data_IF_882377644711
#
_entry.id   IF_882377644711
#
_cell.length_a   1.000
_cell.length_b   1.000
_cell.length_c   1.000
_cell.angle_alpha   90.00
_cell.angle_beta   90.00
_cell.angle_gamma   90.00
#
_symmetry.space_group_name_H-M   'P 1'
#
loop_
_entity.id
_entity.type
_entity.pdbx_description
1 polymer ?
#
# COMPACT_ATOMS: atom_id res chain seq x y z
N UNK A 1 8.70 35.20 -6.75
CA UNK A 1 8.55 34.75 -7.71
C UNK A 1 6.80 33.59 -7.36
N UNK A 2 6.03 33.80 -8.34
CA UNK A 2 4.66 33.38 -7.72
C UNK A 2 4.14 31.80 -7.11
N UNK A 3 4.25 31.47 -5.70
CA UNK A 3 3.88 30.38 -5.44
C UNK A 3 2.63 29.44 -5.99
N UNK A 4 2.95 28.53 -6.90
CA UNK A 4 2.02 27.76 -8.10
C UNK A 4 1.03 26.84 -6.77
N UNK A 5 0.03 27.96 -5.80
CA UNK A 5 -1.11 27.21 -5.38
C UNK A 5 -1.54 25.70 -6.29
N UNK A 6 -1.31 25.11 -5.39
CA UNK A 6 -2.13 23.84 -6.15
C UNK A 6 -3.70 24.19 -6.22
N UNK A 7 -4.72 23.98 -7.14
CA UNK A 7 -5.83 23.96 -7.32
C UNK A 7 -6.55 23.25 -6.41
N UNK A 8 -6.68 23.93 -5.43
CA UNK A 8 -7.82 22.94 -3.93
C UNK A 8 -9.23 23.96 -4.47
N UNK A 9 -10.65 22.96 -3.86
CA UNK A 9 -11.85 23.34 -4.00
C UNK A 9 -12.15 24.13 -2.56
N UNK A 10 -11.83 23.26 -1.61
CA UNK A 10 -11.95 23.47 -0.50
C UNK A 10 -10.75 23.44 0.64
N UNK A 11 -10.01 23.92 1.61
CA UNK A 11 -9.16 23.73 2.34
C UNK A 11 -9.48 24.10 3.56
N UNK A 12 -9.30 23.02 4.34
CA UNK A 12 -10.34 22.69 5.70
C UNK A 12 -8.85 22.08 7.00
N UNK A 13 -8.82 23.42 7.84
CA UNK A 13 -7.85 23.04 8.97
C UNK A 13 -8.93 22.83 10.31
N UNK A 14 -9.14 21.47 10.20
CA UNK A 14 -9.71 20.86 11.71
C UNK A 14 -9.30 19.83 12.01
N UNK A 15 -8.83 19.62 13.26
CA UNK A 15 -9.11 18.18 14.25
C UNK A 15 -9.59 17.73 14.05
N UNK A 16 -10.06 16.23 13.92
CA UNK A 16 -11.75 15.88 14.20
C UNK A 16 -12.12 15.54 13.68
N UNK A 17 -11.99 16.66 11.98
CA UNK A 17 -13.26 16.51 11.31
C UNK A 17 -14.59 15.30 10.75
N UNK A 18 -15.54 15.36 11.13
CA UNK A 18 -16.51 14.03 10.46
C UNK A 18 -17.14 14.25 9.39
N UNK A 19 -16.79 13.63 7.93
CA UNK A 19 -18.15 13.93 7.27
C UNK A 19 -18.99 12.60 7.21
N UNK A 20 -19.93 13.14 7.25
CA UNK A 20 -21.10 11.79 7.84
C UNK A 20 -22.14 11.90 6.59
N UNK A 21 -22.79 10.73 6.24
CA UNK A 21 -23.91 11.02 5.13
C UNK A 21 -25.14 10.17 5.84
N UNK A 22 -25.99 11.05 5.44
CA UNK A 22 -26.97 10.94 6.43
C UNK A 22 -27.90 9.27 5.83
N UNK A 23 -27.33 8.67 5.66
CA UNK A 23 -28.00 7.06 4.94
C UNK A 23 -26.65 6.12 4.46
N UNK A 24 -26.92 4.81 4.79
CA UNK A 24 -25.89 3.99 4.88
C UNK A 24 -25.30 3.08 3.40
N UNK A 25 -26.39 4.10 2.33
CA UNK A 25 -26.14 3.61 0.72
C UNK A 25 -25.10 5.24 0.51
N UNK A 26 -23.50 5.54 0.38
CA UNK A 26 -22.83 6.42 0.18
C UNK A 26 -23.02 7.18 -1.21
N UNK A 27 -24.02 6.16 -2.17
CA UNK A 27 -24.14 6.83 -3.59
C UNK A 27 -25.39 7.66 -3.31
N UNK A 28 -25.88 8.15 -2.19
CA UNK A 28 -27.01 8.75 -1.77
C UNK A 28 -26.24 10.58 -1.81
N UNK A 29 -25.28 10.22 -1.13
CA UNK A 29 -24.52 10.99 -0.39
C UNK A 29 -23.24 11.89 -1.45
N UNK A 30 -23.21 13.20 -2.23
CA UNK A 30 -22.71 12.96 -2.80
C UNK A 30 -21.86 14.08 -3.01
N UNK A 31 -20.36 14.53 -2.65
CA UNK A 31 -19.56 15.60 -2.56
C UNK A 31 -19.02 15.65 -3.85
N UNK A 32 -19.28 16.22 -5.00
CA UNK A 32 -19.28 16.36 -6.38
C UNK A 32 -18.29 17.60 -6.62
N UNK A 33 -16.82 17.28 -7.76
CA UNK A 33 -16.91 18.41 -8.63
C UNK A 33 -16.18 17.88 -10.11
N UNK A 34 -15.96 18.51 -10.71
CA UNK A 34 -16.18 18.42 -12.21
C UNK A 34 -14.70 18.74 -12.87
N UNK A 35 -13.43 19.27 -12.45
CA UNK A 35 -12.32 19.49 -12.54
C UNK A 35 -11.77 19.01 -12.30
N UNK A 36 -10.10 19.42 -13.74
CA UNK A 36 -8.84 18.54 -13.44
C UNK A 36 -8.21 19.12 -14.51
N UNK A 37 -6.88 19.01 -14.48
CA UNK A 37 -5.79 19.54 -14.82
C UNK A 37 -5.76 19.92 -16.45
N UNK A 38 -6.00 20.89 -16.94
CA UNK A 38 -6.38 22.11 -18.24
C UNK A 38 -7.65 21.57 -18.38
N UNK A 39 -8.53 20.80 -17.91
CA UNK A 39 -9.81 20.73 -17.62
C UNK A 39 -11.05 21.31 -16.94
N UNK A 40 -10.95 22.82 -16.90
CA UNK A 40 -11.96 23.69 -15.73
C UNK A 40 -10.87 23.63 -14.45
N UNK A 41 -9.34 23.67 -14.98
CA UNK A 41 -8.32 24.20 -13.57
C UNK A 41 -6.98 24.36 -14.16
N UNK A 42 -6.31 25.32 -13.99
CA UNK A 42 -4.79 25.47 -14.23
C UNK A 42 -3.49 24.43 -13.01
N UNK A 43 -3.43 23.43 -13.31
CA UNK A 43 -2.82 22.26 -12.55
C UNK A 43 -3.73 21.32 -12.36
N UNK A 44 -2.95 20.14 -11.19
CA UNK A 44 -3.86 19.60 -10.78
C UNK A 44 -4.98 19.69 -9.48
N UNK A 45 -6.48 20.00 -10.13
CA UNK A 45 -7.35 20.03 -9.20
C UNK A 45 -7.51 18.88 -8.36
N UNK A 46 -7.95 19.26 -7.11
CA UNK A 46 -7.92 18.60 -5.93
C UNK A 46 -9.07 19.35 -5.13
N UNK A 47 -10.90 18.36 -5.04
CA UNK A 47 -11.56 18.93 -4.05
C UNK A 47 -11.12 19.64 -2.77
N UNK A 48 -10.22 18.45 -2.00
CA UNK A 48 -10.33 19.06 -0.19
C UNK A 48 -8.78 18.78 -0.01
N UNK A 49 -8.45 19.57 0.75
CA UNK A 49 -6.99 19.56 1.48
C UNK A 49 -7.77 19.84 2.66
N UNK A 50 -7.37 18.55 3.40
CA UNK A 50 -7.76 18.28 4.96
C UNK A 50 -6.02 18.59 5.72
N UNK A 51 -6.46 19.81 6.66
CA UNK A 51 -4.93 19.35 7.48
C UNK A 51 -5.64 19.92 8.85
N UNK A 52 -5.24 18.47 9.72
CA UNK A 52 -5.60 17.88 10.92
C UNK A 52 -5.76 16.47 11.00
N UNK A 53 -5.44 16.14 12.50
CA UNK A 53 -5.38 14.54 12.54
C UNK A 53 -7.16 14.40 12.84
N UNK A 54 -7.43 12.73 12.96
CA UNK A 54 -8.70 12.48 13.08
C UNK A 54 -9.65 12.78 12.42
N UNK A 55 -9.47 13.01 11.26
CA UNK A 55 -10.32 13.01 10.04
C UNK A 55 -11.04 11.87 9.47
N UNK A 56 -12.69 11.78 9.70
CA UNK A 56 -13.42 10.70 9.30
C UNK A 56 -13.63 11.01 8.68
N UNK A 57 -13.85 9.86 7.35
CA UNK A 57 -15.36 10.07 6.26
C UNK A 57 -16.08 9.04 6.24
N UNK A 58 -17.67 8.69 6.67
CA UNK A 58 -18.40 8.00 6.46
C UNK A 58 -19.41 7.92 5.89
N UNK A 59 -19.98 6.75 5.32
CA UNK A 59 -21.47 6.74 4.03
C UNK A 59 -21.65 8.11 3.07
N UNK A 60 -20.36 8.28 2.73
CA UNK A 60 -20.24 9.22 1.22
C UNK A 60 -19.56 8.95 0.42
N UNK A 61 -20.14 9.18 -1.18
CA UNK A 61 -19.09 9.30 -2.12
C UNK A 61 -18.29 10.83 -2.21
N UNK A 62 -17.33 10.62 -2.43
CA UNK A 62 -16.27 11.51 -2.97
C UNK A 62 -15.66 11.84 -4.50
N UNK A 63 -16.62 12.27 -4.98
CA UNK A 63 -16.68 12.07 -6.97
C UNK A 63 -16.04 13.36 -7.47
N UNK A 64 -14.87 13.13 -8.44
CA UNK A 64 -14.73 14.27 -9.27
C UNK A 64 -15.12 13.63 -10.67
N UNK A 65 -16.39 14.33 -11.01
CA UNK A 65 -16.75 13.79 -12.86
C UNK A 65 -16.12 15.02 -13.88
N UNK A 66 -14.80 15.05 -13.47
CA UNK A 66 -14.25 15.90 -14.68
C UNK A 66 -14.37 14.55 -16.22
N UNK A 67 -14.02 13.16 -15.71
CA UNK A 67 -13.66 12.23 -16.89
C UNK A 67 -14.42 10.90 -16.50
N UNK A 68 -15.68 11.57 -15.93
CA UNK A 68 -16.41 10.22 -15.39
C UNK A 68 -17.64 10.88 -15.24
N UNK A 69 -19.21 10.38 -15.76
CA UNK A 69 -20.95 10.85 -15.67
C UNK A 69 -20.99 10.22 -13.87
N UNK A 70 -21.39 11.97 -13.56
CA UNK A 70 -21.77 11.79 -12.35
C UNK A 70 -23.25 10.97 -12.72
N UNK A 71 -23.61 9.76 -11.74
CA UNK A 71 -25.20 9.04 -11.82
C UNK A 71 -25.57 9.34 -10.19
N UNK A 72 -26.19 9.78 -10.05
CA UNK A 72 -26.57 9.94 -8.51
C UNK A 72 -28.36 9.83 -8.30
N UNK A 73 -28.20 8.78 -7.84
CA UNK A 73 -30.22 7.45 -8.07
C UNK A 73 -31.21 8.39 -7.51
N UNK A 74 -30.73 8.77 -6.40
CA UNK A 74 -32.07 9.57 -5.60
C UNK A 74 -32.54 10.87 -6.59
N UNK A 75 -31.88 11.41 -7.76
CA UNK A 75 -32.20 12.52 -7.93
C UNK A 75 -31.55 12.45 -9.78
N UNK A 76 -31.99 11.96 -10.17
CA UNK A 76 -31.46 11.71 -11.84
C UNK A 76 -31.43 13.10 -12.52
N UNK A 77 -32.20 14.00 -12.37
CA UNK A 77 -31.97 15.31 -13.34
C UNK A 77 -31.11 16.30 -12.51
N UNK A 78 -29.72 15.99 -11.26
CA UNK A 78 -28.70 15.94 -11.03
C UNK A 78 -27.37 15.23 -11.55
N UNK A 79 -27.83 14.02 -12.50
CA UNK A 79 -26.60 13.91 -13.10
C UNK A 79 -26.23 15.03 -14.28
N UNK A 80 -24.85 14.67 -14.22
CA UNK A 80 -24.14 15.54 -15.04
C UNK A 80 -22.91 14.55 -16.39
N UNK A 81 -23.09 14.63 -17.06
CA UNK A 81 -22.07 14.28 -18.00
C UNK A 81 -20.92 14.83 -17.67
N UNK A 82 -19.35 13.97 -18.16
CA UNK A 82 -18.22 14.10 -17.85
C UNK A 82 -18.05 15.48 -18.71
N UNK A 83 -17.09 16.40 -17.80
CA UNK A 83 -16.56 17.34 -18.80
C UNK A 83 -15.79 17.00 -20.18
N UNK A 84 -14.92 15.43 -19.97
CA UNK A 84 -14.25 15.79 -20.61
C UNK A 84 -13.78 14.13 -21.33
N UNK A 85 -13.83 13.71 -21.84
CA UNK A 85 -13.72 11.84 -22.42
C UNK A 85 -12.08 11.91 -22.32
N UNK A 86 -10.85 12.73 -22.39
CA UNK A 86 -10.15 13.16 -22.14
C UNK A 86 -9.18 12.53 -20.62
N UNK A 87 -8.50 11.37 -20.54
CA UNK A 87 -8.31 11.01 -19.07
C UNK A 87 -7.24 11.98 -18.45
N UNK A 88 -7.21 13.01 -17.24
CA UNK A 88 -6.73 14.23 -17.23
C UNK A 88 -6.65 13.91 -15.33
N UNK A 89 -5.66 14.45 -14.62
CA UNK A 89 -5.62 14.65 -13.16
C UNK A 89 -7.12 14.93 -12.29
N UNK A 90 -7.82 14.08 -11.78
CA UNK A 90 -8.99 15.11 -11.47
C UNK A 90 -8.75 14.39 -9.98
N UNK A 91 -8.73 15.13 -8.75
CA UNK A 91 -7.69 14.35 -7.31
C UNK A 91 -9.33 14.66 -6.64
N UNK A 92 -9.29 14.08 -5.61
CA UNK A 92 -10.11 13.50 -4.54
C UNK A 92 -9.97 14.66 -3.24
N UNK A 93 -8.95 13.95 -2.27
CA UNK A 93 -8.54 14.71 -1.15
C UNK A 93 -7.18 14.35 -0.71
N UNK A 94 -6.60 15.38 -0.42
CA UNK A 94 -5.39 15.60 0.28
C UNK A 94 -5.16 15.63 1.44
N UNK A 95 -4.84 14.59 2.52
CA UNK A 95 -4.64 15.10 4.18
C UNK A 95 -3.44 15.30 4.21
N UNK A 96 -3.40 16.31 5.18
CA UNK A 96 -2.27 16.38 6.40
C UNK A 96 -2.24 15.90 7.50
N UNK A 97 -2.10 14.97 7.97
CA UNK A 97 -2.52 14.34 9.71
C UNK A 97 -2.25 12.75 9.80
N UNK A 98 -2.85 12.57 10.59
CA UNK A 98 -2.72 10.92 11.64
C UNK A 98 -4.06 10.66 11.72
N UNK A 99 -3.89 9.25 11.69
CA UNK A 99 -5.01 8.72 12.64
C UNK A 99 -6.97 9.09 11.48
N UNK A 100 -6.44 9.16 10.08
CA UNK A 100 -7.83 8.79 9.04
C UNK A 100 -8.07 8.21 8.83
N UNK A 101 -9.79 8.15 8.34
CA UNK A 101 -10.37 6.69 8.87
C UNK A 101 -11.36 7.15 7.66
N UNK A 102 -11.99 6.05 6.74
CA UNK A 102 -13.09 6.29 5.44
C UNK A 102 -13.67 4.69 6.14
N UNK A 103 -14.60 5.04 6.25
CA UNK A 103 -15.75 3.92 6.24
C UNK A 103 -17.02 4.09 5.15
N UNK A 104 -17.24 2.81 4.31
CA UNK A 104 -18.70 2.64 3.38
C UNK A 104 -18.43 3.89 2.69
N UNK A 105 -17.67 4.33 1.86
CA UNK A 105 -17.49 5.43 1.35
C UNK A 105 -17.06 5.48 -0.37
N UNK A 106 -17.29 5.92 -0.84
CA UNK A 106 -16.91 5.75 -2.42
C UNK A 106 -15.80 7.15 -2.75
N UNK A 107 -14.72 6.45 -3.76
CA UNK A 107 -13.86 7.58 -4.04
C UNK A 107 -14.14 7.37 -5.92
N UNK A 108 -14.43 8.31 -6.56
CA UNK A 108 -14.84 8.18 -7.63
C UNK A 108 -14.10 9.50 -8.62
N UNK A 109 -13.17 8.86 -9.62
CA UNK A 109 -12.15 9.33 -10.09
C UNK A 109 -12.06 8.70 -11.31
N UNK A 110 -10.07 9.27 -11.78
CA UNK A 110 -9.87 8.06 -12.91
C UNK A 110 -8.04 8.67 -12.55
N UNK A 111 -7.68 9.54 -13.14
CA UNK A 111 -5.63 10.01 -13.12
C UNK A 111 -5.88 10.89 -11.99
N UNK A 112 -4.77 10.22 -11.23
CA UNK A 112 -4.89 11.22 -9.56
C UNK A 112 -5.75 10.95 -8.73
N UNK A 113 -6.64 9.91 -8.76
CA UNK A 113 -7.85 9.99 -8.28
C UNK A 113 -7.40 10.35 -6.63
N UNK A 114 -5.87 10.26 -5.44
CA UNK A 114 -5.63 11.02 -4.35
C UNK A 114 -6.71 10.52 -3.13
N UNK A 115 -7.24 9.76 -3.02
CA UNK A 115 -8.41 9.33 -1.73
C UNK A 115 -7.73 9.18 -0.56
N UNK A 116 -7.12 10.43 0.20
CA UNK A 116 -6.97 10.69 1.52
C UNK A 116 -5.76 10.91 1.36
N UNK A 117 -5.18 11.30 0.37
CA UNK A 117 -3.46 10.75 0.26
C UNK A 117 -2.59 11.90 0.64
N UNK A 118 -1.23 11.41 1.38
CA UNK A 118 -0.92 12.58 2.39
C UNK A 118 -1.37 12.17 3.87
N UNK A 119 -2.13 10.94 4.25
CA UNK A 119 -2.42 10.68 5.82
C UNK A 119 -1.46 9.62 5.75
N UNK A 120 -0.88 10.06 7.42
CA UNK A 120 0.14 9.00 7.91
C UNK A 120 -0.35 7.58 8.40
N UNK A 121 -1.26 7.20 9.28
CA UNK A 121 -1.87 6.26 9.49
C UNK A 121 -3.57 6.41 9.04
N UNK A 122 -3.38 5.44 8.02
CA UNK A 122 -4.76 5.72 7.09
C UNK A 122 -5.70 4.62 7.01
N UNK A 123 -7.32 4.32 7.57
CA UNK A 123 -7.95 2.81 7.36
C UNK A 123 -8.59 3.61 6.22
N UNK A 124 -8.95 2.88 5.29
CA UNK A 124 -10.12 2.68 4.49
C UNK A 124 -11.08 1.06 4.71
N UNK A 125 -12.21 1.37 5.26
CA UNK A 125 -12.94 0.08 5.89
C UNK A 125 -14.83 0.07 5.01
N UNK A 126 -14.47 -1.17 3.83
CA UNK A 126 -15.60 -0.37 3.15
C UNK A 126 -15.93 -0.02 2.45
N UNK A 127 -15.04 0.59 1.29
CA UNK A 127 -14.58 1.19 0.65
C UNK A 127 -14.88 0.96 -0.62
N UNK A 128 -15.16 1.77 -1.92
CA UNK A 128 -15.00 1.68 -3.36
C UNK A 128 -14.14 2.73 -4.17
N UNK A 129 -13.37 2.31 -4.66
CA UNK A 129 -12.61 2.93 -5.43
C UNK A 129 -13.09 2.71 -7.47
N UNK A 130 -12.81 3.91 -7.96
CA UNK A 130 -12.73 3.78 -9.18
C UNK A 130 -11.71 4.68 -9.11
N UNK A 131 -10.10 4.27 -10.16
CA UNK A 131 -9.24 4.76 -10.84
C UNK A 131 -8.54 3.90 -11.98
N UNK A 132 -7.38 5.33 -12.58
CA UNK A 132 -6.72 4.91 -13.17
C UNK A 132 -5.22 4.49 -12.85
N UNK A 133 -4.42 5.45 -13.28
CA UNK A 133 -2.96 5.11 -12.99
C UNK A 133 -2.92 6.50 -12.19
N UNK A 134 -1.89 6.32 -11.12
CA UNK A 134 -1.04 7.15 -10.01
C UNK A 134 -2.50 7.59 -9.25
N UNK A 135 -3.28 7.17 -8.74
CA UNK A 135 -4.53 6.88 -8.11
C UNK A 135 -4.57 6.96 -6.69
N UNK A 136 -4.38 6.03 -6.25
CA UNK A 136 -4.11 5.44 -4.76
C UNK A 136 -3.11 6.35 -4.15
N UNK A 137 -3.27 6.27 -2.61
CA UNK A 137 -3.06 6.89 -1.55
C UNK A 137 -1.71 6.40 -1.06
N UNK A 138 -0.32 6.99 -0.84
CA UNK A 138 0.68 6.27 -0.75
C UNK A 138 0.91 5.42 0.37
N UNK A 139 0.15 5.33 1.32
CA UNK A 139 0.24 5.07 2.68
C UNK A 139 -1.73 4.04 3.14
N UNK A 140 -1.96 2.96 3.34
CA UNK A 140 -3.26 3.00 3.92
C UNK A 140 -3.73 1.47 4.04
N UNK A 141 -4.08 0.97 5.09
CA UNK A 141 -4.59 -0.12 5.21
C UNK A 141 -6.60 -0.20 4.92
N UNK A 142 -6.22 -0.79 3.83
CA UNK A 142 -7.88 -0.71 3.37
C UNK A 142 -8.62 -2.67 3.43
N UNK A 143 -9.62 -2.49 4.27
CA UNK A 143 -10.02 -3.74 4.49
C UNK A 143 -11.47 -3.82 3.88
N UNK A 144 -11.51 -4.85 3.46
CA UNK A 144 -12.95 -5.22 2.75
C UNK A 144 -13.54 -4.38 1.55
N UNK A 145 -12.38 -3.66 1.10
CA UNK A 145 -12.23 -2.60 0.08
C UNK A 145 -13.08 -3.07 -1.29
N UNK A 146 -13.47 -2.73 -2.33
CA UNK A 146 -13.39 -3.33 -3.74
C UNK A 146 -13.05 -1.74 -4.39
N UNK A 147 -12.45 -2.39 -5.43
CA UNK A 147 -11.61 -1.32 -6.77
C UNK A 147 -12.13 -1.73 -7.93
N UNK A 148 -12.40 -0.64 -9.21
CA UNK A 148 -12.40 -0.92 -10.62
C UNK A 148 -11.29 -0.35 -11.34
N UNK A 149 -10.49 -0.88 -11.59
CA UNK A 149 -9.08 -0.36 -12.17
C UNK A 149 -9.15 -0.76 -13.47
N UNK A 150 -9.73 1.12 -14.46
CA UNK A 150 -9.53 1.24 -15.46
C UNK A 150 -8.08 1.19 -16.39
N UNK A 151 -6.56 1.18 -15.39
CA UNK A 151 -5.94 1.18 -16.39
C UNK A 151 -4.55 0.46 -15.19
N UNK A 152 -3.67 0.55 -15.23
CA UNK A 152 -2.73 -1.01 -15.22
C UNK A 152 -1.80 -0.74 -13.71
N UNK A 153 -2.03 0.65 -13.37
CA UNK A 153 -1.07 1.35 -12.00
C UNK A 153 -1.64 2.22 -11.25
N UNK A 154 -2.09 1.56 -10.81
CA UNK A 154 -3.27 2.31 -9.55
C UNK A 154 -2.26 3.57 -8.85
N UNK A 155 -1.28 2.93 -8.00
CA UNK A 155 -0.52 3.18 -7.23
C UNK A 155 1.00 3.96 -8.02
N UNK A 156 1.20 5.31 -8.11
CA UNK A 156 2.29 5.71 -8.50
C UNK A 156 3.59 5.27 -7.93
N UNK A 157 3.31 5.61 -6.38
CA UNK A 157 4.47 5.04 -5.76
C UNK A 157 3.85 4.70 -4.21
N UNK A 158 4.20 3.54 -3.82
CA UNK A 158 3.94 3.84 -2.04
C UNK A 158 5.27 4.05 -0.70
N UNK A 159 4.69 4.85 0.15
CA UNK A 159 5.99 4.91 0.91
C UNK A 159 5.59 4.15 2.15
N UNK A 160 6.75 4.57 2.97
CA UNK A 160 7.20 3.85 4.51
C UNK A 160 7.10 2.11 3.78
N UNK A 161 5.95 1.75 5.00
CA UNK A 161 5.70 0.29 5.02
C UNK A 161 4.12 0.00 4.20
N UNK A 162 4.51 0.75 3.15
CA UNK A 162 2.97 0.66 1.75
C UNK A 162 1.81 0.44 1.89
N UNK A 163 1.44 0.01 1.31
CA UNK A 163 0.10 -0.08 1.04
C UNK A 163 -0.41 -1.63 1.66
N UNK A 164 -1.66 -1.79 2.60
CA UNK A 164 -2.36 -2.85 2.81
C UNK A 164 -3.77 -2.96 2.61
N UNK A 165 -3.67 -4.36 1.14
CA UNK A 165 -4.96 -4.76 1.08
C UNK A 165 -5.18 -6.16 1.64
N UNK A 166 -7.03 -6.03 2.59
CA UNK A 166 -6.91 -6.84 3.48
C UNK A 166 -8.81 -7.40 2.70
N UNK A 167 -8.33 -8.70 2.76
CA UNK A 167 -10.01 -9.14 2.20
C UNK A 167 -10.42 -7.90 0.78
N UNK A 168 -9.86 -7.56 -0.06
CA UNK A 168 -10.05 -6.79 -1.31
C UNK A 168 -10.79 -7.64 -2.52
N UNK A 169 -11.99 -6.91 -3.42
CA UNK A 169 -11.87 -6.97 -4.61
C UNK A 169 -11.60 -6.09 -5.64
N UNK A 170 -10.78 -6.94 -6.83
CA UNK A 170 -10.33 -5.66 -7.75
C UNK A 170 -11.19 -6.46 -9.41
N UNK A 171 -11.86 -5.45 -9.38
CA UNK A 171 -12.33 -5.35 -11.20
C UNK A 171 -11.47 -4.84 -11.60
N UNK A 172 -10.51 -5.68 -12.64
CA UNK A 172 -9.72 -5.38 -13.70
C UNK A 172 -10.31 -5.30 -14.88
N UNK A 173 -9.72 -4.01 -15.59
CA UNK A 173 -10.30 -3.93 -16.82
C UNK A 173 -9.07 -3.79 -17.63
N UNK A 174 -8.03 -3.70 -17.40
CA UNK A 174 -6.76 -3.63 -18.09
C UNK A 174 -6.32 -4.64 -19.43
N UNK A 175 -5.69 -4.66 -19.95
CA UNK A 175 -5.59 -5.99 -21.21
C UNK A 175 -3.98 -6.79 -20.60
N UNK A 176 -4.11 -7.96 -20.55
CA UNK A 176 -2.83 -8.83 -20.49
C UNK A 176 -2.00 -8.63 -19.00
N UNK A 177 -1.63 -7.73 -18.41
CA UNK A 177 -0.82 -7.14 -17.42
C UNK A 177 -1.90 -6.40 -16.96
N UNK A 178 -1.66 -6.56 -15.23
CA UNK A 178 -2.05 -5.78 -14.10
C UNK A 178 -0.83 -5.36 -13.44
N UNK A 179 -0.29 -4.17 -12.81
CA UNK A 179 0.49 -4.01 -12.01
C UNK A 179 0.32 -3.29 -10.64
N UNK A 180 0.93 -3.70 -9.85
CA UNK A 180 -0.19 -2.09 -8.46
C UNK A 180 0.65 -1.48 -8.37
N UNK A 181 2.18 -1.21 -8.44
CA UNK A 181 2.79 0.09 -8.66
C UNK A 181 3.52 0.40 -10.02
N UNK A 182 3.57 2.19 -10.11
CA UNK A 182 4.24 2.08 -11.28
C UNK A 182 5.82 1.83 -10.91
N UNK A 183 6.24 2.61 -10.06
CA UNK A 183 7.78 2.31 -8.80
C UNK A 183 7.89 1.71 -8.58
N UNK A 184 8.92 0.56 -8.23
CA UNK A 184 8.61 -0.32 -7.34
C UNK A 184 8.68 0.11 -6.04
N UNK A 185 7.59 -0.56 -5.14
CA UNK A 185 7.98 -0.17 -3.80
C UNK A 185 6.98 -1.05 -2.88
N UNK A 186 6.99 -1.04 -2.15
CA UNK A 186 6.19 -2.28 -0.99
C UNK A 186 4.81 -2.32 -0.92
N UNK A 187 4.18 -3.31 -1.55
CA UNK A 187 2.59 -3.78 -1.20
C UNK A 187 2.46 -4.93 -0.85
N UNK A 188 1.20 -5.07 -0.03
CA UNK A 188 0.89 -6.46 1.03
C UNK A 188 -0.56 -6.88 0.70
N UNK A 189 -0.86 -7.68 0.26
CA UNK A 189 -2.54 -8.24 -0.43
C UNK A 189 -2.52 -9.70 0.61
N UNK A 190 -3.33 -9.74 1.06
CA UNK A 190 -4.21 -10.77 1.96
C UNK A 190 -5.69 -11.25 1.82
N UNK A 191 -5.86 -12.74 1.22
CA UNK A 191 -6.77 -12.46 1.37
C UNK A 191 -8.07 -11.78 0.30
N UNK A 192 -6.97 -11.65 -1.06
CA UNK A 192 -7.83 -10.36 -2.04
C UNK A 192 -8.43 -11.26 -3.57
N UNK A 193 -9.32 -10.68 -4.25
CA UNK A 193 -9.56 -11.43 -5.37
C UNK A 193 -9.29 -10.78 -6.49
N UNK A 194 -9.15 -10.88 -7.56
CA UNK A 194 -9.24 -10.44 -8.71
C UNK A 194 -10.31 -11.05 -9.77
N UNK A 195 -10.72 -10.25 -10.27
CA UNK A 195 -11.60 -10.36 -11.07
C UNK A 195 -11.84 -10.08 -12.81
N UNK A 196 -11.65 -10.78 -14.01
CA UNK A 196 -10.95 -10.51 -15.07
C UNK A 196 -11.87 -10.86 -16.36
N UNK A 197 -11.84 -10.34 -17.54
CA UNK A 197 -12.77 -10.75 -18.77
C UNK A 197 -11.97 -12.16 -19.21
N UNK A 198 -10.71 -12.49 -18.52
CA UNK A 198 -9.51 -13.50 -18.99
C UNK A 198 -8.91 -14.15 -17.94
N UNK A 199 -8.53 -15.67 -17.78
CA UNK A 199 -7.55 -15.63 -16.72
C UNK A 199 -6.40 -15.69 -16.85
N UNK A 200 -6.18 -15.21 -17.82
CA UNK A 200 -4.84 -15.19 -18.50
C UNK A 200 -3.72 -13.63 -18.33
N UNK A 201 -4.56 -13.01 -17.28
CA UNK A 201 -4.39 -11.77 -16.99
C UNK A 201 -3.16 -11.62 -16.03
N UNK A 202 -1.63 -11.16 -16.63
CA UNK A 202 -0.83 -11.82 -15.22
C UNK A 202 -0.85 -10.20 -14.71
N UNK A 203 -0.36 -10.69 -13.56
CA UNK A 203 -0.61 -9.89 -11.87
C UNK A 203 0.90 -9.15 -11.28
N UNK A 204 1.46 -8.30 -11.88
CA UNK A 204 3.24 -7.87 -11.09
C UNK A 204 3.03 -6.76 -10.00
N UNK A 205 3.98 -6.76 -9.18
CA UNK A 205 3.87 -5.73 -8.39
C UNK A 205 4.24 -4.81 -9.10
N UNK A 206 5.12 -4.71 -10.20
CA UNK A 206 5.29 -3.36 -10.93
C UNK A 206 5.89 -3.24 -12.40
N UNK A 207 5.87 -2.63 -13.08
CA UNK A 207 6.25 -2.46 -14.44
C UNK A 207 7.98 -2.46 -14.60
N UNK A 208 9.01 -1.95 -13.94
CA UNK A 208 10.27 -1.94 -13.62
C UNK A 208 10.63 -2.30 -12.50
N UNK A 209 10.82 -3.79 -12.03
CA UNK A 209 10.85 -4.17 -10.74
C UNK A 209 12.43 -4.06 -10.48
N UNK A 210 13.13 -4.05 -9.04
CA UNK A 210 14.27 -4.09 -8.77
C UNK A 210 14.82 -5.32 -8.04
N UNK A 211 15.65 -5.58 -7.99
CA UNK A 211 16.42 -7.10 -7.27
C UNK A 211 16.21 -6.98 -5.66
N UNK A 212 15.98 -5.83 -4.85
CA UNK A 212 15.98 -4.86 -3.99
C UNK A 212 14.63 -5.09 -3.27
N UNK A 213 13.64 -5.04 -4.35
CA UNK A 213 12.47 -5.37 -3.66
C UNK A 213 11.63 -6.58 -3.08
N UNK A 214 10.37 -6.21 -2.09
CA UNK A 214 10.01 -7.04 -1.39
C UNK A 214 8.59 -6.25 -1.16
N UNK A 215 7.82 -7.62 -1.89
CA UNK A 215 6.43 -7.56 -1.85
C UNK A 215 5.46 -8.83 -0.85
N UNK A 216 4.81 -8.77 -0.05
CA UNK A 216 4.09 -9.71 1.02
C UNK A 216 2.38 -9.99 -0.13
N UNK A 217 2.32 -11.15 -0.10
CA UNK A 217 1.02 -11.81 -0.48
C UNK A 217 0.69 -12.93 0.35
N UNK A 218 -0.86 -13.48 0.48
CA UNK A 218 -1.28 -14.54 0.84
C UNK A 218 -2.46 -14.23 0.52
N UNK A 219 -2.98 -15.73 -0.37
CA UNK A 219 -4.19 -16.47 -0.44
C UNK A 219 -5.20 -15.01 -1.38
N UNK A 220 -4.50 -15.08 -2.28
CA UNK A 220 -4.35 -14.40 -3.57
C UNK A 220 -4.91 -15.22 -4.95
N UNK A 221 -6.28 -14.69 -5.41
CA UNK A 221 -6.73 -15.41 -6.75
C UNK A 221 -7.27 -14.14 -7.56
N UNK A 222 -7.27 -14.93 -8.75
CA UNK A 222 -7.95 -14.39 -10.10
C UNK A 222 -9.21 -15.72 -11.04
N UNK A 223 -10.18 -14.75 -10.66
CA UNK A 223 -11.38 -15.46 -11.21
C UNK A 223 -11.12 -17.14 -10.43
N UNK A 224 -11.35 -17.00 -9.25
CA UNK A 224 -11.45 -18.06 -7.84
C UNK A 224 -10.47 -18.91 -7.77
N UNK A 225 -9.28 -18.96 -9.39
CA UNK A 225 -7.95 -19.54 -8.80
C UNK A 225 -6.88 -18.85 -8.34
N UNK A 226 -6.24 -19.53 -7.37
CA UNK A 226 -5.10 -18.97 -6.63
C UNK A 226 -3.94 -19.02 -7.61
N UNK A 227 -3.48 -18.01 -7.41
CA UNK A 227 -2.45 -17.26 -8.13
C UNK A 227 -1.32 -16.90 -7.44
N UNK A 228 0.02 -16.72 -7.82
CA UNK A 228 1.60 -15.91 -6.91
C UNK A 228 1.74 -14.50 -8.03
N UNK A 229 1.56 -13.38 -7.53
CA UNK A 229 2.39 -12.33 -7.90
C UNK A 229 3.18 -12.53 -8.92
N UNK A 230 3.72 -11.84 -9.63
CA UNK A 230 5.60 -12.05 -10.37
C UNK A 230 5.55 -13.36 -10.58
N UNK A 231 5.13 -14.36 -10.83
CA UNK A 231 5.00 -15.71 -10.61
C UNK A 231 6.52 -16.41 -11.58
N UNK A 232 7.16 -15.08 -12.69
CA UNK A 232 8.10 -15.41 -13.51
C UNK A 232 9.18 -14.68 -12.75
N UNK A 233 9.18 -13.78 -11.62
CA UNK A 233 9.96 -13.28 -10.64
C UNK A 233 9.90 -13.14 -9.26
N UNK A 234 9.94 -14.85 -9.04
CA UNK A 234 9.53 -15.37 -7.45
C UNK A 234 10.06 -14.19 -6.51
N UNK A 235 10.99 -13.92 -6.47
CA UNK A 235 11.88 -13.29 -5.60
C UNK A 235 11.52 -12.08 -5.29
N UNK A 236 10.90 -11.51 -5.85
CA UNK A 236 9.63 -9.94 -5.41
C UNK A 236 8.86 -10.76 -4.67
N UNK A 237 8.44 -11.68 -4.42
CA UNK A 237 6.96 -12.05 -3.75
C UNK A 237 7.80 -12.70 -2.45
N UNK A 238 7.15 -12.50 -1.14
CA UNK A 238 7.61 -13.56 -0.06
C UNK A 238 5.37 -13.43 0.47
N UNK A 239 5.57 -15.01 0.09
CA UNK A 239 4.62 -16.07 0.27
C UNK A 239 4.79 -15.66 1.59
N UNK A 240 3.57 -15.76 2.78
CA UNK A 240 3.46 -15.65 4.08
C UNK A 240 2.66 -16.64 4.55
N UNK A 241 2.74 -17.49 3.71
CA UNK A 241 1.89 -19.03 4.06
C UNK A 241 2.82 -20.08 5.28
N UNK A 242 2.33 -20.24 6.20
CA UNK A 242 3.09 -20.77 7.35
C UNK A 242 4.29 -19.67 8.06
N UNK A 243 4.04 -18.72 7.59
CA UNK A 243 5.23 -17.51 8.39
C UNK A 243 4.09 -16.53 9.28
N UNK A 244 5.24 -16.27 10.35
CA UNK A 244 4.54 -15.48 11.43
C UNK A 244 3.98 -13.92 11.30
N UNK A 245 4.81 -13.59 10.49
CA UNK A 245 4.05 -12.39 9.81
C UNK A 245 3.15 -12.11 9.43
N UNK A 246 2.31 -13.37 9.00
CA UNK A 246 1.11 -13.05 8.18
C UNK A 246 0.19 -12.33 9.75
N UNK A 247 0.10 -13.07 11.07
CA UNK A 247 -0.33 -12.55 12.14
C UNK A 247 -0.88 -11.53 12.31
N UNK A 248 0.72 -10.30 11.57
CA UNK A 248 0.89 -9.12 11.74
C UNK A 248 -0.92 -8.85 10.32
N UNK A 249 -1.16 -9.26 9.99
CA UNK A 249 -2.04 -9.00 9.20
C UNK A 249 -3.61 -9.44 9.06
N UNK A 250 -3.31 -10.82 9.21
CA UNK A 250 -4.88 -11.83 10.38
C UNK A 250 -4.32 -12.99 10.84
N UNK A 251 -5.13 -12.97 11.34
CA UNK A 251 -5.32 -14.73 12.18
C UNK A 251 -6.66 -15.17 12.44
N UNK A 252 -6.83 -16.67 12.94
CA UNK A 252 -7.71 -17.26 13.23
C UNK A 252 -8.10 -17.43 14.77
N UNK A 253 -9.52 -17.21 15.20
CA UNK A 253 -9.83 -17.49 16.23
C UNK A 253 -11.47 -17.24 16.82
N UNK A 254 -11.46 -18.69 16.78
CA UNK A 254 -12.93 -19.07 17.23
C UNK A 254 -13.07 -19.25 16.12
N UNK A 255 -12.96 -20.16 15.03
CA UNK A 255 -13.24 -20.51 13.82
C UNK A 255 -13.74 -19.26 12.61
N UNK A 256 -12.81 -18.17 13.02
CA UNK A 256 -13.25 -16.86 12.26
C UNK A 256 -12.09 -16.53 12.21
N UNK A 257 -11.80 -15.74 10.70
CA UNK A 257 -10.49 -14.90 10.36
C UNK A 257 -10.94 -13.47 10.84
N UNK A 258 -9.65 -13.27 11.62
CA UNK A 258 -9.62 -11.87 11.86
C UNK A 258 -8.45 -10.98 11.74
N UNK A 259 -9.05 -9.96 11.27
CA UNK A 259 -8.22 -8.64 10.13
C UNK A 259 -7.66 -8.24 11.49
N UNK A 260 -5.87 -8.11 11.61
CA UNK A 260 -5.44 -7.56 12.58
C UNK A 260 -4.71 -5.83 12.55
N UNK A 261 -6.39 -5.34 12.15
CA UNK A 261 -5.96 -3.67 12.37
C UNK A 261 -5.35 -3.31 13.33
N UNK A 262 -5.62 -3.35 14.44
CA UNK A 262 -4.91 -3.06 15.65
C UNK A 262 -3.16 -3.49 15.60
N UNK A 263 -3.14 -4.40 15.07
CA UNK A 263 -2.14 -4.43 14.97
C UNK A 263 -1.06 -3.32 13.90
N UNK A 264 -1.50 -3.22 13.38
CA UNK A 264 -1.40 -2.55 11.85
C UNK A 264 -1.34 -1.09 12.11
N UNK A 265 -2.63 -0.61 13.10
CA UNK A 265 -2.82 1.12 13.35
C UNK A 265 -2.31 1.74 14.70
N UNK A 266 -2.09 0.83 15.64
CA UNK A 266 -1.91 1.01 17.00
C UNK A 266 -0.64 2.11 17.31
N UNK A 267 0.38 1.70 16.00
CA UNK A 267 1.49 2.98 16.23
C UNK A 267 2.06 2.61 18.12
N UNK A 268 2.39 3.79 18.65
CA UNK A 268 2.82 3.93 20.42
C UNK A 268 1.36 4.38 20.95
N UNK A 269 0.89 4.73 20.52
CA UNK A 269 -0.78 5.38 21.16
C UNK A 269 -1.97 4.72 21.15
N UNK A 270 -1.41 3.51 20.18
CA UNK A 270 -2.61 2.03 20.72
C UNK A 270 -3.67 2.64 19.86
N UNK A 271 -3.74 3.50 18.72
CA UNK A 271 -4.62 3.90 18.06
C UNK A 271 -5.52 2.60 17.49
N UNK A 272 -6.41 2.20 18.11
CA UNK A 272 -7.84 1.22 17.21
C UNK A 272 -8.90 1.91 16.92
N UNK A 273 -8.81 2.06 15.69
CA UNK A 273 -10.16 2.22 14.89
C UNK A 273 -11.36 1.46 14.60
N UNK A 274 -11.23 0.22 14.36
CA UNK A 274 -11.77 -0.69 14.87
C UNK A 274 -12.29 -1.25 15.83
N UNK A 275 -12.19 -1.09 17.07
CA UNK A 275 -12.35 -1.75 18.71
C UNK A 275 -11.42 -3.02 18.47
N UNK A 276 -10.76 -3.64 18.02
CA UNK A 276 -10.22 -4.84 17.65
C UNK A 276 -9.45 -5.08 18.95
N UNK A 277 -8.71 -4.23 19.81
CA UNK A 277 -7.33 -4.74 20.59
C UNK A 277 -7.78 -5.68 21.60
N UNK A 278 -9.29 -5.50 22.36
CA UNK A 278 -9.38 -6.39 23.32
C UNK A 278 -9.93 -8.05 22.84
N UNK A 279 -10.25 -8.06 21.46
CA UNK A 279 -10.07 -9.19 21.06
C UNK A 279 -8.62 -9.63 20.55
N UNK A 280 -8.12 -9.24 20.20
CA UNK A 280 -6.61 -9.67 20.07
C UNK A 280 -6.00 -9.86 20.75
N UNK A 281 -5.83 -9.32 22.20
CA UNK A 281 -5.71 -9.93 23.55
C UNK A 281 -6.31 -10.82 24.01
N UNK A 282 -7.49 -11.48 23.73
CA UNK A 282 -8.09 -12.57 24.33
C UNK A 282 -7.38 -13.67 23.33
N UNK A 283 -7.63 -13.22 21.94
CA UNK A 283 -6.80 -14.57 21.07
C UNK A 283 -5.32 -14.71 21.77
N UNK A 284 -4.54 -13.98 21.48
CA UNK A 284 -3.19 -14.09 22.36
C UNK A 284 -3.07 -15.10 23.79
N UNK A 285 -4.15 -14.84 24.61
CA UNK A 285 -3.83 -15.65 25.89
C UNK A 285 -4.74 -17.21 25.08
N UNK A 286 -5.09 -17.38 24.42
CA UNK A 286 -5.71 -18.82 24.22
C UNK A 286 -4.53 -19.20 23.11
N UNK A 287 -4.47 -18.57 21.95
CA UNK A 287 -3.45 -19.22 21.37
C UNK A 287 -1.80 -19.00 21.91
N UNK A 288 -1.52 -18.51 22.78
CA UNK A 288 -0.07 -18.53 23.53
C UNK A 288 0.44 -17.74 22.96
N UNK A 289 0.05 -16.91 21.61
CA UNK A 289 1.42 -16.25 21.16
C UNK A 289 0.98 -15.00 20.91
N UNK A 290 2.25 -14.17 20.98
CA UNK A 290 1.60 -12.81 21.06
C UNK A 290 1.33 -12.51 19.30
N UNK A 291 0.12 -11.46 19.06
CA UNK A 291 -0.37 -11.11 18.11
C UNK A 291 -0.21 -9.44 17.61
N UNK A 292 0.59 -9.00 18.78
CA UNK A 292 0.89 -7.00 19.17
C UNK A 292 1.88 -7.36 19.66
N UNK A 293 2.71 -6.40 19.79
CA UNK A 293 3.23 -5.91 18.47
C UNK A 293 3.97 -6.95 17.46
N UNK A 294 3.62 -6.82 16.04
CA UNK A 294 4.23 -7.79 15.14
C UNK A 294 5.09 -6.80 13.95
N UNK A 295 5.86 -6.63 13.42
CA UNK A 295 6.47 -5.67 12.02
C UNK A 295 6.18 -6.22 11.03
N UNK A 296 6.42 -5.61 10.31
CA UNK A 296 5.35 -5.72 8.66
C UNK A 296 6.59 -5.19 7.32
N UNK A 297 7.91 -4.61 7.89
CA UNK A 297 8.40 -4.63 7.21
C UNK A 297 10.07 -4.44 7.37
N UNK A 298 11.17 -4.78 6.35
CA UNK A 298 12.43 -4.74 6.92
C UNK A 298 13.04 -4.03 5.57
N UNK A 299 14.00 -3.09 6.18
CA UNK A 299 14.58 -2.32 4.56
C UNK A 299 15.96 -2.71 4.78
N UNK A 300 16.96 -3.00 4.07
CA UNK A 300 18.52 -2.71 3.82
C UNK A 300 18.75 -1.60 2.78
N UNK A 301 19.69 -0.98 3.79
CA UNK A 301 20.16 0.64 3.29
C UNK A 301 21.94 0.51 3.07
N UNK A 302 22.53 0.81 2.35
CA UNK A 302 21.73 1.29 0.84
C UNK A 302 21.29 0.44 -0.20
N UNK A 303 20.56 0.08 -0.82
CA UNK A 303 19.87 -0.61 -1.40
C UNK A 303 20.25 -0.90 -2.71
N UNK A 304 21.55 -0.60 -3.49
CA UNK A 304 22.94 -0.75 -4.69
C UNK A 304 23.99 0.05 -3.89
N UNK A 305 24.98 -0.57 -3.55
CA UNK A 305 26.27 0.10 -3.76
C UNK A 305 27.15 -0.64 -4.58
N UNK A 306 28.14 -0.27 -5.09
CA UNK A 306 29.46 -0.59 -5.65
C UNK A 306 30.92 -0.59 -4.90
N UNK A 307 31.44 -1.61 -5.05
CA UNK A 307 32.47 -2.49 -4.07
C UNK A 307 33.49 -2.98 -5.20
N UNK A 308 34.84 -2.53 -5.02
CA UNK A 308 36.05 -3.37 -5.14
C UNK A 308 36.79 -4.02 -4.32
N UNK A 309 37.09 -5.83 -5.16
CA UNK A 309 37.66 -6.57 -4.16
C UNK A 309 39.00 -6.08 -3.91
N UNK A 310 39.12 -6.07 -2.59
CA UNK A 310 40.15 -5.56 -1.68
C UNK A 310 40.64 -4.04 -1.26
N UNK A 311 39.70 -3.04 -1.88
CA UNK A 311 39.83 -1.89 -1.94
C UNK A 311 38.81 -1.48 -0.69
N UNK A 312 37.35 -1.12 -1.14
CA UNK A 312 36.56 -0.59 -0.08
C UNK A 312 35.20 -1.44 -0.09
N UNK A 313 34.61 -2.19 0.86
CA UNK A 313 33.56 -2.93 1.52
C UNK A 313 32.62 -1.86 1.67
N UNK A 314 31.34 -2.60 1.50
CA UNK A 314 29.56 -2.00 1.97
C UNK A 314 29.71 -2.06 3.18
N UNK A 315 28.84 -1.13 3.92
CA UNK A 315 28.27 -1.84 5.10
C UNK A 315 26.76 -1.28 4.75
N UNK A 316 26.00 -2.35 5.07
CA UNK A 316 24.77 -2.51 5.26
C UNK A 316 23.87 -2.16 6.21
N UNK A 317 22.79 -1.85 6.58
CA UNK A 317 21.81 -1.79 7.38
C UNK A 317 20.80 -2.01 6.97
N UNK A 318 20.08 -3.03 8.12
CA UNK A 318 18.74 -3.13 8.09
C UNK A 318 17.67 -2.81 9.25
N UNK A 319 16.80 -2.23 9.10
CA UNK A 319 16.09 -1.63 9.62
C UNK A 319 14.50 -2.60 9.42
N UNK A 320 14.29 -2.69 10.46
CA UNK A 320 12.40 -3.47 10.70
C UNK A 320 11.45 -2.44 11.32
N UNK A 321 10.71 -2.47 10.74
CA UNK A 321 9.35 -1.72 10.78
C UNK A 321 7.82 -1.96 11.11
N UNK A 322 7.13 -1.66 12.25
CA UNK A 322 5.90 -1.85 12.35
C UNK A 322 4.64 -0.92 11.02
N UNK A 323 3.94 -1.16 10.92
CA UNK A 323 3.07 -0.11 10.17
C UNK A 323 2.89 1.18 10.34
N UNK A 324 3.26 2.03 9.43
CA UNK A 324 3.19 3.60 9.63
C UNK A 324 4.90 4.40 10.31
N UNK A 325 5.60 3.59 9.74
CA UNK A 325 7.03 3.50 9.57
C UNK A 325 7.79 3.85 11.37
N UNK A 326 6.88 2.84 12.47
CA UNK A 326 7.55 3.05 13.56
C UNK A 326 8.38 1.94 13.50
N UNK A 327 9.93 2.31 14.28
CA UNK A 327 10.87 1.61 14.60
C UNK A 327 10.57 0.39 15.30
N UNK A 328 11.19 -0.85 15.01
CA UNK A 328 11.38 -1.99 15.51
C UNK A 328 12.42 -2.81 16.13
N UNK A 329 12.98 -2.80 16.88
CA UNK A 329 14.63 -3.03 17.54
C UNK A 329 14.83 -4.84 18.02
N UNK A 330 13.43 -5.26 18.44
CA UNK A 330 13.75 -6.51 19.14
C UNK A 330 13.87 -7.64 17.87
N UNK A 331 13.75 -7.32 16.75
CA UNK A 331 13.78 -8.47 15.41
C UNK A 331 15.55 -8.74 15.19
N UNK A 332 15.79 -10.49 15.68
CA UNK A 332 17.23 -10.95 14.86
C UNK A 332 16.90 -10.70 13.24
N UNK A 333 17.95 -10.08 12.77
CA UNK A 333 18.39 -10.11 11.64
C UNK A 333 19.52 -10.97 10.80
N UNK A 334 18.98 -12.07 9.73
CA UNK A 334 19.64 -13.01 9.18
C UNK A 334 20.34 -12.60 8.14
N UNK A 335 21.79 -12.55 7.85
CA UNK A 335 22.07 -11.52 6.47
C UNK A 335 22.33 -13.17 5.99
N UNK A 336 22.27 -13.20 4.22
CA UNK A 336 22.81 -14.08 3.42
C UNK A 336 22.93 -13.70 1.81
N UNK A 337 23.56 -14.29 1.60
CA UNK A 337 24.25 -14.33 -0.19
C UNK A 337 23.85 -15.46 -0.62
N UNK A 338 23.33 -15.39 -1.87
CA UNK A 338 22.71 -16.45 -2.85
C UNK A 338 24.17 -17.42 -3.02
N UNK A 339 23.59 -18.99 -2.73
CA UNK A 339 25.23 -19.49 -3.47
C UNK A 339 25.82 -19.29 -4.07
N UNK A 340 24.65 -19.40 -5.15
CA UNK A 340 25.95 -18.85 -6.47
C UNK A 340 26.65 -17.40 -6.47
N UNK A 341 26.70 -16.60 -5.43
CA UNK A 341 27.58 -15.53 -5.10
C UNK A 341 28.53 -15.63 -3.98
N UNK A 342 28.82 -16.72 -3.33
CA UNK A 342 29.42 -17.14 -1.81
C UNK A 342 30.96 -16.55 -2.52
N UNK A 343 31.46 -17.31 -3.77
CA UNK A 343 32.65 -16.83 -4.48
C UNK A 343 33.07 -15.24 -4.19
N UNK A 344 32.14 -14.09 -4.55
CA UNK A 344 31.89 -12.85 -4.81
C UNK A 344 32.24 -12.11 -4.05
N UNK A 345 31.75 -12.31 -2.60
CA UNK A 345 31.64 -11.83 -1.54
C UNK A 345 31.32 -12.50 -0.25
N UNK A 346 32.11 -12.05 0.65
CA UNK A 346 32.13 -12.50 2.24
C UNK A 346 31.26 -11.21 3.18
N UNK A 347 30.51 -12.03 3.94
CA UNK A 347 29.55 -11.69 5.04
C UNK A 347 30.36 -11.28 6.22
N UNK A 348 30.12 -9.96 7.18
CA UNK A 348 30.85 -9.85 8.44
C UNK A 348 29.76 -9.37 8.71
N UNK A 349 28.82 -9.85 9.72
CA UNK A 349 28.25 -9.53 10.89
C UNK A 349 28.57 -8.78 11.90
N UNK A 350 28.28 -7.23 11.72
CA UNK A 350 29.14 -6.46 12.90
C UNK A 350 27.83 -6.42 14.07
N UNK A 351 26.82 -6.11 13.95
CA UNK A 351 25.89 -5.84 15.01
C UNK A 351 25.03 -6.39 14.22
N UNK A 352 23.33 -6.81 15.24
CA UNK A 352 22.41 -7.40 15.00
C UNK A 352 21.50 -6.81 12.86
N UNK A 353 21.67 -5.35 13.20
CA UNK A 353 21.20 -4.87 12.42
C UNK A 353 22.03 -4.32 11.05
N UNK A 354 23.24 -4.80 11.59
CA UNK A 354 24.72 -3.76 10.49
C UNK A 354 25.46 -4.98 9.90
N UNK A 355 25.82 -5.17 8.53
CA UNK A 355 26.54 -6.26 7.75
C UNK A 355 27.64 -5.77 7.02
N UNK A 356 29.09 -6.15 6.90
CA UNK A 356 30.11 -5.36 6.15
C UNK A 356 29.89 -6.62 5.18
N UNK A 357 29.85 -5.80 3.74
CA UNK A 357 29.78 -6.75 2.64
C UNK A 357 31.47 -6.55 2.42
N UNK A 358 32.56 -7.25 1.75
CA UNK A 358 33.67 -7.42 1.09
C UNK A 358 33.72 -8.55 -0.32
N UNK A 359 34.11 -7.86 -1.21
CA UNK A 359 34.27 -8.22 -2.45
C UNK A 359 35.36 -8.71 -2.80
N UNK A 360 35.22 -10.51 -2.96
CA UNK A 360 36.07 -11.23 -3.48
C UNK A 360 36.39 -11.89 -4.54
N UNK A 361 35.70 -10.84 -5.05
CA UNK A 361 35.97 -11.15 -7.32
C UNK A 361 37.14 -11.17 -7.45
N UNK A 362 37.83 -12.63 -7.80
CA UNK A 362 39.46 -12.47 -8.55
C UNK A 362 39.22 -12.30 -9.92
N UNK A 363 37.97 -11.96 -10.76
CA UNK A 363 37.41 -11.98 -12.14
C UNK A 363 37.83 -10.83 -12.91
N UNK A 364 38.13 -10.86 -14.15
CA UNK A 364 38.21 -8.77 -14.69
C UNK A 364 36.82 -8.64 -15.09
N UNK A 365 35.82 -9.53 -14.92
CA UNK A 365 34.37 -8.74 -15.29
C UNK A 365 33.71 -8.27 -13.69
N UNK A 366 32.84 -7.21 -13.67
CA UNK A 366 31.95 -6.86 -12.70
C UNK A 366 31.09 -7.75 -12.43
N UNK A 367 30.74 -8.54 -11.46
CA UNK A 367 29.71 -9.22 -11.08
C UNK A 367 28.50 -8.40 -10.00
N UNK A 368 27.28 -8.49 -10.50
CA UNK A 368 26.26 -8.57 -9.36
C UNK A 368 25.80 -9.34 -8.76
N UNK A 369 25.61 -8.99 -7.34
CA UNK A 369 25.14 -10.07 -6.48
C UNK A 369 24.30 -9.19 -5.19
N UNK A 370 23.20 -10.56 -5.51
CA UNK A 370 22.32 -9.85 -4.01
C UNK A 370 22.68 -10.07 -3.08
N UNK A 371 22.72 -9.37 -1.70
CA UNK A 371 22.59 -9.10 -0.49
C UNK A 371 21.23 -9.20 0.22
N UNK A 372 20.52 -10.37 0.80
CA UNK A 372 19.50 -10.52 1.64
C UNK A 372 19.28 -11.10 3.04
N UNK A 373 18.62 -9.88 3.56
CA UNK A 373 18.27 -10.12 4.93
C UNK A 373 16.99 -10.31 5.39
N UNK A 374 16.83 -11.46 6.55
CA UNK A 374 15.07 -11.93 6.89
C UNK A 374 15.26 -11.53 8.31
N UNK A 375 14.07 -11.89 8.85
CA UNK A 375 13.44 -12.33 10.16
C UNK A 375 12.93 -13.81 10.54
N UNK A 376 13.47 -13.80 11.40
CA UNK A 376 12.31 -15.41 12.17
C UNK A 376 10.71 -15.12 12.07
N UNK A 377 10.59 -14.29 11.61
CA UNK A 377 8.93 -13.59 11.86
C UNK A 377 8.70 -13.70 10.29
N UNK A 378 9.43 -13.57 9.47
CA UNK A 378 9.52 -13.84 8.18
C UNK A 378 9.35 -12.69 7.09
N UNK A 379 9.59 -12.02 7.71
CA UNK A 379 10.36 -10.95 7.04
C UNK A 379 11.26 -10.88 5.88
N UNK A 380 11.24 -10.15 4.74
CA UNK A 380 12.52 -10.09 3.78
C UNK A 380 13.20 -9.25 3.34
N UNK A 381 14.15 -8.54 2.66
CA UNK A 381 14.64 -7.62 2.36
C UNK A 381 15.97 -7.62 1.13
N UNK A 382 16.49 -7.46 0.27
CA UNK A 382 17.69 -7.42 -0.08
C UNK A 382 18.00 -5.81 -0.49
N UNK A 383 19.36 -6.08 -0.96
CA UNK A 383 20.73 -4.82 -1.61
C UNK A 383 21.60 -5.25 -3.03
#
# INVERSE_FOLDING_TARGET
KQDERLPFGMNLKCEWLKIYGLTDDPQNVVLASNRGQTMGAEGNFTMFYFNGNGTSIENVTLGNYCNVDLKFPLNPKLNRTKRSSAVVQAQLAICNGDKITARNSNFISRLNTRPLAGGKRTLFYKCHFECTDDALCEVGVHLDCSFTLFSSKPFAITKATGAILLNCDFEVLTQHKQYLTKTGSPVTIVDSRFTHASDSLFIEWTQYPTDNMRSYQYHISLNGKLIYINADKPWLTVDMTGKRVLDAYRFEYNGKIVYNTYNLLQGDDEWDPMGIKENVKAAEKILGKSLSPIPTFLLITPSHEKIESGLNPANLKAEVKRFGNYHYDESIIQWSVAPEYQNYATLKVEKNDTCKVTGTNEEDETKTIVIKASTPDGLESAS
#
